data_IF_419138040686
#
_entry.id   IF_419138040686
#
_cell.length_a   1.000
_cell.length_b   1.000
_cell.length_c   1.000
_cell.angle_alpha   90.00
_cell.angle_beta   90.00
_cell.angle_gamma   90.00
#
_symmetry.space_group_name_H-M   'P 1'
#
loop_
_entity.id
_entity.type
_entity.pdbx_description
1 polymer ?
#
# COMPACT_ATOMS: atom_id res chain seq x y z
N UNK A 1 -7.31 17.76 -3.08
CA UNK A 1 -7.23 16.65 -3.04
C UNK A 1 -5.92 16.39 -3.16
N UNK A 2 -5.45 15.55 -1.88
CA UNK A 2 -4.26 15.14 -1.88
C UNK A 2 -3.49 13.91 -2.25
N UNK A 3 -3.17 13.92 -3.84
CA UNK A 3 -2.87 12.48 -4.46
C UNK A 3 -2.02 11.67 -3.73
N UNK A 4 -2.49 10.31 -3.64
CA UNK A 4 -1.25 9.52 -3.19
C UNK A 4 -0.23 9.50 -4.01
N UNK A 5 0.95 9.45 -3.85
CA UNK A 5 2.21 9.20 -4.91
C UNK A 5 1.79 7.50 -5.10
N UNK A 6 2.12 7.73 -6.27
CA UNK A 6 2.31 5.73 -6.70
C UNK A 6 3.18 5.42 -6.61
N UNK A 7 3.59 4.40 -6.28
CA UNK A 7 4.58 3.75 -5.62
C UNK A 7 5.76 3.66 -6.82
N UNK A 8 6.96 4.00 -7.32
CA UNK A 8 7.57 3.58 -7.94
C UNK A 8 8.10 2.71 -8.18
N UNK A 9 7.79 1.67 -8.91
CA UNK A 9 8.17 0.32 -9.48
C UNK A 9 8.95 0.12 -10.31
N UNK A 10 10.34 -0.37 -10.16
CA UNK A 10 10.89 -1.53 -10.99
C UNK A 10 10.23 -2.35 -12.19
N UNK A 11 10.50 -2.68 -13.13
CA UNK A 11 10.40 -3.33 -14.30
C UNK A 11 9.99 -4.85 -13.66
N UNK A 12 10.83 -5.20 -12.88
CA UNK A 12 10.49 -6.73 -12.09
C UNK A 12 9.67 -6.67 -11.14
N UNK A 13 9.38 -5.23 -10.43
CA UNK A 13 8.28 -5.63 -9.66
C UNK A 13 6.84 -5.33 -10.25
N UNK A 14 6.71 -4.28 -11.31
CA UNK A 14 5.44 -4.21 -12.64
C UNK A 14 5.32 -5.55 -12.41
N UNK A 15 6.11 -6.74 -13.41
CA UNK A 15 6.11 -7.48 -14.14
C UNK A 15 5.33 -8.84 -12.76
N UNK A 16 5.70 -8.75 -11.48
CA UNK A 16 5.04 -9.56 -10.51
C UNK A 16 4.13 -9.03 -10.44
N UNK A 17 3.72 -7.41 -9.76
CA UNK A 17 2.04 -7.13 -10.04
C UNK A 17 0.90 -7.83 -11.06
N UNK A 18 2.05 -7.62 -12.11
CA UNK A 18 0.63 -8.29 -13.22
C UNK A 18 0.14 -9.66 -13.03
N UNK A 19 1.33 -10.79 -12.56
CA UNK A 19 1.03 -11.88 -12.39
C UNK A 19 0.09 -12.38 -11.07
N UNK A 20 0.88 -11.61 -9.69
CA UNK A 20 0.38 -12.02 -8.68
C UNK A 20 -0.39 -10.83 -8.28
N UNK A 21 -1.09 -9.83 -9.13
CA UNK A 21 -2.08 -8.69 -8.54
C UNK A 21 -1.12 -7.63 -7.25
N UNK A 22 0.21 -8.43 -6.46
CA UNK A 22 1.25 -7.88 -5.31
C UNK A 22 2.36 -7.96 -5.63
N UNK A 23 3.98 -7.41 -5.10
CA UNK A 23 4.88 -7.07 -5.09
C UNK A 23 5.57 -6.24 -4.06
N UNK A 24 6.50 -6.91 -3.19
CA UNK A 24 7.35 -6.28 -2.41
C UNK A 24 7.78 -4.96 -2.81
N UNK A 25 7.33 -4.11 -2.06
CA UNK A 25 8.63 -2.57 -2.26
C UNK A 25 9.44 -2.78 -1.15
N UNK A 26 9.81 -1.03 -0.63
CA UNK A 26 10.95 -0.86 0.05
C UNK A 26 10.64 -0.63 1.42
N UNK A 27 11.45 -1.17 2.31
CA UNK A 27 11.61 -1.38 4.01
C UNK A 27 11.99 0.25 4.59
N UNK A 28 10.43 0.73 4.73
CA UNK A 28 10.99 1.95 5.35
C UNK A 28 10.80 1.89 7.06
N UNK A 29 11.45 3.06 7.90
CA UNK A 29 11.26 3.17 9.32
C UNK A 29 10.21 4.21 9.17
N UNK A 30 9.61 3.68 10.73
CA UNK A 30 8.47 5.02 11.12
C UNK A 30 8.84 5.46 12.30
N UNK A 31 8.61 6.79 12.79
CA UNK A 31 9.23 7.36 14.24
C UNK A 31 8.36 7.08 14.73
N UNK A 32 8.94 6.02 16.25
CA UNK A 32 7.62 5.20 16.73
C UNK A 32 7.68 3.76 16.72
N UNK A 33 8.51 3.28 15.80
CA UNK A 33 8.60 1.87 15.44
C UNK A 33 9.95 1.43 15.57
N UNK A 34 9.93 0.26 16.49
CA UNK A 34 11.55 -0.18 16.08
C UNK A 34 11.24 -1.30 15.19
N UNK A 35 11.92 -1.27 14.71
CA UNK A 35 12.06 -2.19 13.29
C UNK A 35 11.80 -1.03 11.55
N UNK A 36 11.70 -2.38 11.17
CA UNK A 36 11.72 -2.13 9.27
C UNK A 36 10.37 -2.15 8.97
N UNK A 37 9.43 -1.30 9.12
CA UNK A 37 7.98 -2.15 8.00
C UNK A 37 8.23 -2.14 6.34
N UNK A 38 7.49 -3.62 6.56
CA UNK A 38 7.86 -3.98 4.93
C UNK A 38 6.48 -3.44 4.00
N UNK A 39 6.57 -2.80 3.05
CA UNK A 39 5.67 -2.20 1.96
C UNK A 39 5.47 -3.46 0.66
N UNK A 40 4.48 -3.19 0.68
CA UNK A 40 3.59 -4.07 -0.52
C UNK A 40 3.03 -2.70 -1.46
N UNK A 41 3.50 -3.36 -3.00
CA UNK A 41 2.54 -2.55 -4.12
C UNK A 41 1.00 -3.52 -4.01
N UNK A 42 0.04 -3.54 -4.53
CA UNK A 42 -0.99 -3.62 -5.07
C UNK A 42 -1.75 -3.60 -5.86
N UNK A 43 -2.80 -4.42 -6.25
CA UNK A 43 -3.78 -3.58 -7.41
C UNK A 43 -5.18 -3.23 -6.53
N UNK A 44 -5.50 -2.25 -6.57
CA UNK A 44 -7.03 -1.72 -6.01
C UNK A 44 -7.83 -1.79 -7.08
N UNK A 45 -8.77 -2.49 -7.29
CA UNK A 45 -10.08 -2.50 -8.35
C UNK A 45 -10.76 -0.87 -8.34
N UNK A 46 -10.77 0.08 -7.54
CA UNK A 46 -11.11 1.66 -7.58
C UNK A 46 -9.90 2.63 -7.80
N UNK A 47 -9.04 2.53 -7.24
CA UNK A 47 -8.15 3.16 -7.48
C UNK A 47 -6.48 2.94 -7.99
N UNK A 48 -6.37 1.65 -8.52
CA UNK A 48 -5.18 1.24 -9.45
C UNK A 48 -4.14 0.87 -8.10
N UNK A 49 -2.73 1.00 -8.88
CA UNK A 49 -1.81 0.05 -7.88
C UNK A 49 -1.17 1.33 -6.82
N UNK A 50 -1.75 0.68 -5.32
CA UNK A 50 -1.11 1.60 -4.08
C UNK A 50 -0.55 1.01 -3.66
N UNK A 51 0.15 1.36 -2.29
CA UNK A 51 1.42 0.93 -1.43
C UNK A 51 0.67 1.11 0.03
N UNK A 52 0.70 -0.23 0.69
CA UNK A 52 0.56 -0.15 2.16
C UNK A 52 1.52 -1.36 2.92
N UNK A 53 1.52 -1.45 3.82
CA UNK A 53 2.29 -1.88 4.87
C UNK A 53 1.07 -3.35 5.70
N UNK A 54 1.38 -4.24 5.80
CA UNK A 54 0.52 -5.41 7.02
C UNK A 54 -0.33 -4.58 8.07
N UNK A 55 -1.31 -4.38 8.29
CA UNK A 55 -2.19 -4.02 9.31
C UNK A 55 -2.54 -5.07 10.46
N UNK A 56 -2.18 -5.01 12.02
CA UNK A 56 -3.07 -5.70 12.90
C UNK A 56 -2.55 -7.04 12.90
N UNK A 57 -3.34 -8.03 13.48
CA UNK A 57 -2.63 -9.55 14.05
C UNK A 57 -2.75 -10.23 12.48
N UNK A 58 -3.86 -10.05 11.84
CA UNK A 58 -4.43 -10.75 10.30
C UNK A 58 -3.28 -9.93 9.38
N UNK A 59 -2.45 -9.04 9.48
CA UNK A 59 -1.60 -8.65 8.51
C UNK A 59 -2.21 -8.64 7.27
N UNK A 60 -3.25 -7.17 7.24
CA UNK A 60 -4.12 -7.39 6.45
C UNK A 60 -3.56 -5.80 5.87
N UNK A 61 -3.49 -5.96 4.10
CA UNK A 61 -3.15 -4.55 3.21
C UNK A 61 -4.36 -3.96 2.68
N UNK A 62 -4.61 -2.72 3.11
CA UNK A 62 -5.50 -1.62 3.04
C UNK A 62 -5.71 -0.60 2.03
N UNK A 63 -6.37 -0.22 1.03
CA UNK A 63 -5.79 0.74 0.01
C UNK A 63 -6.10 1.85 0.74
N UNK A 64 -5.29 2.64 0.86
CA UNK A 64 -5.41 4.04 1.65
C UNK A 64 -6.15 5.20 1.24
N UNK A 65 -6.55 5.22 0.13
CA UNK A 65 -7.56 6.01 -0.89
C UNK A 65 -8.91 5.20 -0.35
N UNK A 66 -9.03 4.15 -0.30
CA UNK A 66 -10.68 3.68 0.42
C UNK A 66 -10.70 3.72 1.65
N UNK A 67 -9.50 3.57 2.99
CA UNK A 67 -9.18 4.11 3.73
C UNK A 67 -9.87 5.37 4.16
N UNK A 68 -9.40 6.61 3.14
CA UNK A 68 -9.50 7.93 3.63
C UNK A 68 -10.89 8.19 3.15
N UNK A 69 -11.88 7.53 2.31
CA UNK A 69 -13.18 7.70 2.09
C UNK A 69 -14.34 7.34 2.98
N UNK A 70 -14.18 6.60 3.55
CA UNK A 70 -14.77 5.79 4.82
C UNK A 70 -14.41 6.63 5.96
N UNK A 71 -13.29 7.68 6.33
CA UNK A 71 -13.41 8.72 7.24
C UNK A 71 -14.05 10.01 6.75
N UNK A 72 -14.64 10.42 6.17
CA UNK A 72 -15.20 11.60 5.62
C UNK A 72 -16.90 11.38 5.61
N UNK A 73 -17.02 9.98 6.35
CA UNK A 73 -18.68 10.04 6.26
C UNK A 73 -19.11 9.92 8.08
N UNK A 74 -17.81 10.04 8.78
CA UNK A 74 -18.35 10.31 9.77
C UNK A 74 -18.39 11.36 10.63
N UNK A 75 -19.92 11.97 10.52
CA UNK A 75 -20.23 12.79 10.75
C UNK A 75 -19.87 13.15 12.94
#
# INVERSE_FOLDING_TARGET
MIQIERPRLSRIQKLRLKLFQITLTEKRTRPGWKGYLQFYAFECPEHGIVEDYPHGYRQVLRCPECQKSHHIMEY
#
